data_IF_128494954524
#
_entry.id   IF_128494954524
#
_cell.length_a   1.000
_cell.length_b   1.000
_cell.length_c   1.000
_cell.angle_alpha   90.00
_cell.angle_beta   90.00
_cell.angle_gamma   90.00
#
_symmetry.space_group_name_H-M   'P 1'
#
loop_
_entity.id
_entity.type
_entity.pdbx_description
1 polymer ?
#
# COMPACT_ATOMS: atom_id res chain seq x y z
N UNK A 1 21.82 23.17 -6.65
CA UNK A 1 20.22 22.84 -6.39
C UNK A 1 19.57 23.58 -5.66
N UNK A 2 19.77 23.45 -4.62
CA UNK A 2 19.23 23.99 -3.62
C UNK A 2 19.26 26.06 -3.46
N UNK A 3 20.47 25.90 -3.52
CA UNK A 3 20.99 27.44 -3.72
C UNK A 3 20.67 28.24 -5.02
N UNK A 4 20.64 27.43 -5.67
CA UNK A 4 19.73 27.59 -6.89
C UNK A 4 18.22 28.03 -6.85
N UNK A 5 17.51 27.00 -6.27
CA UNK A 5 15.94 27.29 -6.51
C UNK A 5 15.98 28.33 -5.51
N UNK A 6 16.53 28.72 -4.56
CA UNK A 6 16.20 29.64 -3.52
C UNK A 6 16.83 31.11 -4.60
N UNK A 7 17.66 30.99 -4.66
CA UNK A 7 18.09 32.28 -5.72
C UNK A 7 16.84 32.45 -6.56
N UNK A 8 16.73 31.51 -7.67
CA UNK A 8 15.28 31.87 -8.76
C UNK A 8 13.96 31.87 -8.12
N UNK A 9 13.84 31.70 -6.63
CA UNK A 9 12.68 32.13 -6.37
C UNK A 9 12.58 33.61 -5.85
N UNK A 10 13.82 34.04 -4.83
CA UNK A 10 14.48 35.50 -5.25
C UNK A 10 14.47 36.36 -6.19
N UNK A 11 14.84 35.88 -7.34
CA UNK A 11 14.93 36.45 -9.01
C UNK A 11 13.38 36.41 -9.24
N UNK A 12 12.27 35.94 -9.22
CA UNK A 12 10.88 35.56 -9.29
C UNK A 12 10.15 36.67 -8.50
N UNK A 13 10.92 37.24 -7.02
CA UNK A 13 10.32 38.06 -6.53
C UNK A 13 9.51 37.46 -4.97
N UNK A 14 10.06 36.08 -4.54
CA UNK A 14 9.78 35.65 -3.55
C UNK A 14 10.94 35.24 -3.12
N UNK A 15 10.80 36.31 -1.82
CA UNK A 15 11.95 36.01 -1.09
C UNK A 15 11.59 35.18 -0.16
N UNK A 16 12.28 33.76 0.35
CA UNK A 16 12.53 32.99 0.75
C UNK A 16 13.17 32.89 2.26
N UNK A 17 13.00 32.17 3.73
CA UNK A 17 14.04 31.63 4.19
C UNK A 17 13.86 30.05 4.70
N UNK A 18 14.90 29.25 3.83
CA UNK A 18 14.94 28.08 4.33
C UNK A 18 15.01 27.33 5.42
N UNK A 19 14.17 26.37 6.08
CA UNK A 19 13.94 26.15 7.42
C UNK A 19 15.18 24.51 7.18
N UNK A 20 14.29 23.64 6.62
CA UNK A 20 14.82 22.58 6.41
C UNK A 20 14.73 22.02 5.45
N UNK A 21 15.54 20.97 5.18
CA UNK A 21 15.65 19.82 4.02
C UNK A 21 15.57 18.12 4.80
N UNK A 22 14.45 17.57 4.25
CA UNK A 22 14.04 16.21 4.38
C UNK A 22 14.53 15.30 3.22
N UNK A 23 15.23 14.35 3.68
CA UNK A 23 15.93 13.47 2.29
C UNK A 23 15.26 12.07 1.86
N UNK A 24 14.08 11.88 1.65
CA UNK A 24 12.98 10.82 1.86
C UNK A 24 13.66 10.12 0.32
N UNK A 25 13.32 8.47 0.34
CA UNK A 25 14.07 7.39 -0.14
C UNK A 25 13.16 8.03 -1.83
N UNK A 26 12.47 8.34 -2.17
CA UNK A 26 11.69 8.66 -3.64
C UNK A 26 12.08 10.00 -3.86
N UNK A 27 11.65 11.46 -2.99
CA UNK A 27 12.05 12.87 -2.83
C UNK A 27 13.28 13.59 -2.24
N UNK A 28 13.32 15.13 -2.05
CA UNK A 28 13.77 15.69 -1.44
C UNK A 28 12.92 16.58 -1.17
N UNK A 29 12.24 16.83 -0.04
CA UNK A 29 11.38 17.62 0.28
C UNK A 29 11.97 19.35 0.76
N UNK A 30 12.15 20.60 0.58
CA UNK A 30 13.04 21.86 1.11
C UNK A 30 11.77 22.79 1.40
N UNK A 31 11.91 22.92 2.84
CA UNK A 31 10.87 23.88 3.43
C UNK A 31 11.23 24.89 3.63
N UNK A 32 10.26 25.89 3.22
CA UNK A 32 10.62 27.32 3.42
C UNK A 32 9.74 28.14 3.87
N UNK A 33 10.23 29.27 4.02
CA UNK A 33 9.48 30.43 5.46
C UNK A 33 9.16 31.53 3.98
N UNK A 34 7.74 32.25 3.99
CA UNK A 34 8.05 33.51 3.22
C UNK A 34 8.19 34.38 3.89
N UNK A 35 9.13 35.60 3.50
CA UNK A 35 9.29 36.45 4.47
C UNK A 35 8.23 37.76 4.21
N UNK A 36 6.81 37.24 3.59
CA UNK A 36 6.30 38.19 3.25
C UNK A 36 4.90 37.13 2.85
N UNK A 37 3.79 37.13 3.68
CA UNK A 37 2.73 35.88 3.48
C UNK A 37 1.80 36.61 2.18
N UNK A 38 1.71 37.83 1.53
CA UNK A 38 1.39 38.16 0.48
C UNK A 38 1.82 37.47 -0.74
N UNK A 39 2.96 36.91 -0.68
CA UNK A 39 3.75 36.43 -1.86
C UNK A 39 3.25 34.70 -2.05
N UNK A 40 2.21 34.17 -1.00
CA UNK A 40 1.49 32.64 -1.18
C UNK A 40 1.24 32.12 -2.02
N UNK A 41 -0.08 33.22 -2.54
CA UNK A 41 -1.09 33.02 -3.92
C UNK A 41 -0.08 32.96 -5.02
N UNK A 42 1.28 33.53 -5.10
CA UNK A 42 2.35 33.40 -6.41
C UNK A 42 2.98 32.28 -6.39
N UNK A 43 3.41 31.76 -5.42
CA UNK A 43 4.58 30.36 -5.37
C UNK A 43 3.78 29.28 -6.10
N UNK A 44 2.98 29.34 -6.04
CA UNK A 44 2.34 28.05 -6.77
C UNK A 44 2.07 28.20 -8.21
N UNK A 45 2.18 29.72 -8.94
CA UNK A 45 1.96 29.71 -9.93
C UNK A 45 3.91 29.91 -10.29
N UNK A 46 4.17 30.45 -9.66
CA UNK A 46 6.41 30.31 -10.10
C UNK A 46 6.79 29.00 -9.73
N UNK A 47 6.20 27.96 -9.34
CA UNK A 47 6.83 26.19 -9.20
C UNK A 47 6.69 26.17 -10.44
N UNK A 48 5.58 26.79 -11.45
CA UNK A 48 5.68 25.93 -12.39
C UNK A 48 6.57 26.16 -13.44
N UNK A 49 6.80 27.54 -13.23
CA UNK A 49 8.11 28.47 -14.26
C UNK A 49 9.26 27.50 -13.60
N UNK A 50 9.64 27.46 -12.23
CA UNK A 50 11.02 26.47 -11.79
C UNK A 50 11.19 25.25 -12.64
N UNK A 51 9.80 24.73 -12.42
CA UNK A 51 9.83 23.15 -12.75
C UNK A 51 10.09 22.94 -14.42
N UNK A 52 9.69 24.10 -15.08
CA UNK A 52 10.35 24.03 -16.72
C UNK A 52 11.30 24.64 -16.55
N UNK A 53 12.20 25.77 -15.85
CA UNK A 53 13.14 25.94 -16.19
C UNK A 53 14.44 24.85 -15.56
N UNK A 54 14.32 24.69 -14.36
CA UNK A 54 15.22 23.29 -14.04
C UNK A 54 15.06 22.01 -14.34
N UNK A 55 14.17 21.90 -15.56
CA UNK A 55 13.88 20.12 -16.25
C UNK A 55 13.38 19.36 -15.02
N UNK A 56 12.69 19.75 -13.81
CA UNK A 56 12.28 18.49 -13.06
C UNK A 56 10.60 18.95 -12.44
N UNK A 57 10.18 18.00 -12.23
CA UNK A 57 9.15 18.03 -11.90
C UNK A 57 9.24 18.45 -10.30
N UNK A 58 8.74 19.77 -10.13
CA UNK A 58 8.58 20.29 -8.93
C UNK A 58 7.18 20.08 -7.81
N UNK A 59 7.09 19.61 -6.92
CA UNK A 59 5.94 19.75 -6.82
C UNK A 59 5.74 20.76 -5.19
N UNK A 60 5.08 21.45 -5.16
CA UNK A 60 4.24 22.29 -4.14
C UNK A 60 3.39 21.83 -3.35
N UNK A 61 3.50 22.46 -2.21
CA UNK A 61 2.90 21.65 -1.25
C UNK A 61 2.88 23.13 0.06
N UNK A 62 1.63 23.37 0.17
CA UNK A 62 1.38 24.44 1.11
C UNK A 62 0.94 23.27 2.37
N UNK A 63 2.12 23.91 3.74
CA UNK A 63 2.00 23.34 4.98
C UNK A 63 1.14 23.86 6.04
N UNK A 64 1.52 25.06 6.12
CA UNK A 64 0.71 26.58 7.04
C UNK A 64 0.24 27.58 6.38
N UNK A 65 0.39 28.80 7.15
CA UNK A 65 0.28 30.40 6.90
C UNK A 65 1.38 30.13 6.72
N UNK A 66 2.20 31.03 5.49
CA UNK A 66 3.79 31.34 5.47
C UNK A 66 4.68 30.63 4.94
N UNK A 67 4.52 28.97 5.68
CA UNK A 67 4.74 27.91 5.10
C UNK A 67 4.52 26.73 3.89
N UNK A 68 5.77 26.83 3.28
CA UNK A 68 5.62 25.76 1.90
C UNK A 68 6.77 24.67 1.89
N UNK A 69 6.52 23.64 1.01
CA UNK A 69 7.63 23.05 1.01
C UNK A 69 7.73 22.65 -0.75
N UNK A 70 8.75 22.37 -1.31
CA UNK A 70 9.22 21.89 -2.67
C UNK A 70 9.52 20.63 -2.89
N UNK A 71 8.85 19.82 -3.00
CA UNK A 71 9.44 18.72 -3.59
C UNK A 71 9.75 18.22 -5.18
N UNK A 72 11.17 17.97 -4.91
CA UNK A 72 11.91 17.70 -6.06
C UNK A 72 12.11 16.26 -5.84
N UNK A 73 12.15 15.47 -6.81
CA UNK A 73 12.15 13.92 -7.44
C UNK A 73 13.51 13.20 -7.52
N UNK A 74 13.89 12.40 -6.17
CA UNK A 74 15.68 11.88 -6.04
C UNK A 74 15.47 11.48 -7.97
N UNK A 75 17.18 11.47 -8.12
CA UNK A 75 17.44 10.21 -9.68
C UNK A 75 18.11 9.41 -8.71
N UNK A 76 18.64 9.01 -7.56
CA UNK A 76 19.22 7.81 -7.29
C UNK A 76 18.47 7.39 -6.23
N UNK A 77 18.09 5.94 -6.53
CA UNK A 77 16.95 4.80 -5.77
C UNK A 77 17.68 4.26 -4.89
N UNK A 78 17.36 4.87 -3.70
CA UNK A 78 17.45 4.76 -2.20
C UNK A 78 16.30 3.84 -1.85
N UNK A 79 16.42 2.55 -1.87
CA UNK A 79 15.02 1.41 -1.33
C UNK A 79 16.11 1.72 -0.31
N UNK A 80 14.76 1.50 1.09
CA UNK A 80 14.69 0.58 2.43
C UNK A 80 14.51 -0.79 2.13
N UNK A 81 15.39 -2.06 2.29
CA UNK A 81 15.39 -3.17 2.25
C UNK A 81 15.14 -3.81 3.19
N UNK A 82 13.97 -4.57 3.47
CA UNK A 82 12.80 -5.27 4.62
C UNK A 82 13.89 -5.81 5.60
N UNK A 83 15.03 -6.41 5.73
CA UNK A 83 16.00 -6.98 6.43
C UNK A 83 16.85 -5.75 6.82
N UNK A 84 17.04 -4.49 6.63
CA UNK A 84 17.86 -3.54 6.81
C UNK A 84 18.72 -3.42 8.48
N UNK A 85 19.50 -2.80 9.08
CA UNK A 85 19.29 -2.52 10.21
C UNK A 85 18.22 -1.32 10.67
N UNK A 86 18.15 -0.15 9.59
CA UNK A 86 16.80 0.71 9.78
C UNK A 86 15.57 -0.01 10.01
N UNK A 87 15.15 -1.00 9.23
CA UNK A 87 13.97 -1.64 9.22
C UNK A 87 13.94 -2.68 10.73
N UNK A 88 15.14 -3.35 11.17
CA UNK A 88 15.17 -3.81 12.53
C UNK A 88 14.79 -2.72 13.43
N UNK A 89 15.32 -1.55 13.82
CA UNK A 89 14.40 -0.58 14.61
C UNK A 89 13.04 -0.33 14.44
N UNK A 90 12.64 -0.39 13.02
CA UNK A 90 11.27 -0.40 13.00
C UNK A 90 10.34 -1.12 13.35
N UNK A 91 10.91 -2.38 13.35
CA UNK A 91 10.24 -3.52 13.54
C UNK A 91 10.14 -3.79 14.94
N UNK A 92 11.32 -3.48 15.17
CA UNK A 92 11.23 -3.85 17.12
C UNK A 92 10.60 -2.64 17.76
N UNK A 93 10.39 -1.15 17.51
CA UNK A 93 10.22 -0.04 18.18
C UNK A 93 8.63 0.12 17.70
N UNK A 94 8.32 0.10 16.49
CA UNK A 94 7.27 0.56 15.57
C UNK A 94 6.41 -0.36 15.31
N UNK A 95 6.34 -1.68 15.17
CA UNK A 95 5.44 -3.03 15.08
C UNK A 95 5.27 -3.62 16.23
N UNK A 96 4.39 -3.25 17.37
CA UNK A 96 3.73 -3.43 18.77
C UNK A 96 3.02 -4.52 18.67
N UNK A 97 2.48 -4.64 17.30
CA UNK A 97 1.11 -5.68 17.10
C UNK A 97 1.11 -6.85 16.04
N UNK A 98 0.85 -8.48 16.59
CA UNK A 98 0.53 -9.10 15.48
C UNK A 98 0.35 -8.89 14.33
N UNK A 99 -0.33 -8.15 13.69
CA UNK A 99 -1.32 -7.38 12.44
C UNK A 99 -0.06 -6.25 11.84
N UNK A 100 0.73 -5.34 12.86
CA UNK A 100 1.37 -4.66 11.96
C UNK A 100 1.95 -4.64 10.86
N UNK A 101 1.33 -3.79 9.86
CA UNK A 101 2.40 -4.04 8.24
C UNK A 101 3.12 -2.65 8.38
N UNK A 102 4.44 -2.50 7.95
CA UNK A 102 5.08 -1.63 7.44
C UNK A 102 4.64 -1.09 6.18
N UNK A 103 4.30 -0.52 5.75
CA UNK A 103 4.25 -0.11 4.10
C UNK A 103 4.96 0.99 3.93
N UNK A 104 5.52 1.31 4.33
CA UNK A 104 7.39 1.84 3.73
C UNK A 104 7.29 3.10 4.25
N UNK A 105 8.12 4.04 4.13
CA UNK A 105 8.42 5.51 4.29
C UNK A 105 7.71 6.93 3.33
N UNK A 106 7.35 7.79 4.23
CA UNK A 106 6.49 8.96 3.49
C UNK A 106 8.09 9.78 2.60
N UNK A 107 7.09 10.89 1.96
CA UNK A 107 7.65 12.19 1.49
C UNK A 107 8.62 12.98 2.66
N UNK A 108 8.44 12.63 3.88
CA UNK A 108 8.82 13.00 5.18
C UNK A 108 10.15 12.63 5.76
N UNK A 109 10.41 11.40 5.04
CA UNK A 109 11.34 10.13 5.79
C UNK A 109 10.49 9.64 6.76
N UNK A 110 9.27 9.39 7.03
CA UNK A 110 8.52 8.60 8.08
C UNK A 110 8.42 7.41 8.05
N UNK A 111 8.61 6.59 8.84
CA UNK A 111 8.06 5.34 8.69
C UNK A 111 6.87 5.37 8.87
N UNK A 112 5.76 4.44 7.74
CA UNK A 112 4.26 4.58 8.04
C UNK A 112 4.15 2.81 8.18
N UNK A 113 3.50 2.92 9.58
CA UNK A 113 3.32 1.51 10.11
C UNK A 113 1.59 1.40 10.31
N UNK A 114 0.85 0.60 9.57
CA UNK A 114 -0.63 0.32 9.52
C UNK A 114 -0.82 -0.92 10.42
N UNK A 115 -2.21 -0.84 10.98
CA UNK A 115 -2.85 -2.34 11.52
C UNK A 115 -3.60 -3.10 10.68
N UNK A 116 -3.34 -4.56 10.50
CA UNK A 116 -4.45 -4.96 9.39
C UNK A 116 -5.74 -4.83 9.84
N UNK A 117 -5.96 -4.85 11.09
CA UNK A 117 -7.59 -4.71 11.77
C UNK A 117 -8.16 -3.48 11.25
N UNK A 118 -7.37 -2.28 10.37
CA UNK A 118 -7.60 -0.80 10.77
C UNK A 118 -8.04 -0.94 9.17
N UNK A 119 -7.51 -1.24 8.20
CA UNK A 119 -6.93 -2.34 7.29
C UNK A 119 -8.15 -3.18 6.44
N UNK A 120 -8.63 -3.22 7.03
CA UNK A 120 -9.10 -5.31 6.96
C UNK A 120 -9.00 -5.66 5.86
N UNK A 121 -9.86 -5.49 4.51
CA UNK A 121 -9.41 -5.80 2.79
C UNK A 121 -8.51 -4.64 2.06
N UNK A 122 -7.73 -4.94 1.64
CA UNK A 122 -6.64 -3.82 0.80
C UNK A 122 -6.60 -4.16 -1.02
N UNK A 123 -6.66 -3.18 -1.69
CA UNK A 123 -6.63 -3.36 -3.41
C UNK A 123 -5.20 -2.96 -3.34
N UNK A 124 -4.43 -3.58 -4.03
CA UNK A 124 -3.37 -3.08 -4.41
C UNK A 124 -3.41 -3.09 -5.98
N UNK A 125 -3.19 -1.99 -6.65
CA UNK A 125 -3.11 -2.07 -8.16
C UNK A 125 -2.04 -1.21 -8.88
N UNK A 126 -1.21 -1.36 -9.95
CA UNK A 126 -0.41 -1.14 -10.36
C UNK A 126 0.34 -1.58 -11.69
N UNK A 127 0.76 -1.37 -12.51
CA UNK A 127 1.75 -2.16 -13.95
C UNK A 127 2.85 -3.05 -13.63
N UNK A 128 2.90 -3.63 -14.63
CA UNK A 128 4.20 -4.77 -14.56
C UNK A 128 5.39 -3.35 -14.41
N UNK A 129 6.70 -3.91 -13.23
CA UNK A 129 7.82 -3.01 -13.03
C UNK A 129 7.42 -1.89 -11.91
N UNK A 130 6.06 -1.57 -11.80
CA UNK A 130 5.40 -0.66 -10.38
C UNK A 130 5.87 -0.99 -9.53
N UNK A 131 5.80 -2.40 -8.79
CA UNK A 131 6.26 -2.65 -7.64
C UNK A 131 5.56 -3.24 -7.15
N UNK A 132 4.02 -4.03 -7.46
CA UNK A 132 3.14 -4.43 -6.95
C UNK A 132 3.42 -5.85 -6.03
N UNK A 133 4.61 -6.73 -7.06
CA UNK A 133 4.18 -8.00 -6.03
C UNK A 133 5.28 -7.97 -5.14
N UNK A 134 6.67 -7.05 -4.66
CA UNK A 134 6.96 -6.68 -4.02
C UNK A 134 6.02 -5.73 -2.78
N UNK A 135 5.23 -4.96 -2.91
CA UNK A 135 4.46 -4.74 -2.07
C UNK A 135 3.31 -5.46 -1.31
N UNK A 136 3.17 -6.75 -2.51
CA UNK A 136 2.04 -7.50 -1.65
C UNK A 136 3.18 -8.71 -0.94
N UNK A 137 4.24 -9.15 -1.36
CA UNK A 137 5.09 -9.74 -0.48
C UNK A 137 5.75 -9.05 1.10
N UNK A 138 5.62 -7.58 0.82
CA UNK A 138 6.06 -6.61 1.96
C UNK A 138 4.77 -7.15 3.32
N UNK A 139 3.52 -7.45 2.66
CA UNK A 139 2.28 -7.14 3.63
C UNK A 139 2.68 -8.57 3.90
N UNK A 140 2.54 -9.79 3.14
CA UNK A 140 2.67 -10.66 3.82
C UNK A 140 4.06 -11.11 4.52
N UNK A 141 5.52 -10.64 4.16
CA UNK A 141 6.25 -11.04 5.26
C UNK A 141 5.90 -10.58 6.23
N UNK A 142 5.65 -8.96 6.32
CA UNK A 142 5.28 -8.83 7.84
C UNK A 142 4.68 -8.95 8.38
N UNK A 143 3.05 -10.08 7.93
CA UNK A 143 2.45 -10.40 8.89
C UNK A 143 2.73 -12.21 9.27
N UNK A 144 3.83 -12.56 8.41
CA UNK A 144 4.48 -13.70 9.06
C UNK A 144 5.43 -13.32 10.11
N UNK A 145 6.10 -12.11 9.86
CA UNK A 145 7.46 -12.05 10.77
C UNK A 145 6.46 -11.46 12.28
N UNK A 146 5.41 -11.25 12.10
CA UNK A 146 4.85 -10.24 13.70
C UNK A 146 3.55 -11.32 14.06
N UNK A 147 3.49 -12.28 13.80
CA UNK A 147 2.76 -13.67 14.11
C UNK A 147 3.66 -14.20 15.35
N UNK A 148 2.18 -13.83 16.28
CA UNK A 148 2.65 -14.63 17.47
C UNK A 148 2.17 -15.91 17.38
N UNK A 149 3.04 -17.29 18.04
CA UNK A 149 2.94 -18.88 18.43
C UNK A 149 1.58 -18.98 18.85
N UNK A 150 0.50 -18.63 19.06
CA UNK A 150 -0.58 -18.56 19.97
C UNK A 150 -1.82 -18.16 18.90
N UNK A 151 -1.88 -16.84 17.63
CA UNK A 151 -2.37 -16.94 17.38
C UNK A 151 -1.83 -16.24 15.14
N UNK A 152 -1.17 -17.44 15.28
CA UNK A 152 -0.67 -17.49 13.62
C UNK A 152 -1.54 -17.40 12.38
N UNK A 153 -1.64 -16.57 11.79
CA UNK A 153 -2.84 -16.66 10.66
C UNK A 153 -2.41 -17.76 9.56
N UNK A 154 -3.79 -18.05 9.48
CA UNK A 154 -3.59 -18.97 8.13
C UNK A 154 -4.28 -17.62 6.85
N UNK A 155 -4.03 -19.06 5.70
CA UNK A 155 -3.98 -18.26 4.27
C UNK A 155 -4.81 -19.10 3.35
N UNK A 156 -5.87 -18.33 2.59
CA UNK A 156 -5.55 -18.88 1.09
C UNK A 156 -5.09 -18.08 0.03
N UNK A 157 -4.27 -18.18 -0.62
CA UNK A 157 -3.83 -17.71 -1.60
C UNK A 157 -4.02 -18.02 -3.36
N UNK A 158 -4.14 -17.09 -4.12
CA UNK A 158 -4.79 -17.59 -5.47
C UNK A 158 -3.86 -16.95 -6.41
N UNK A 159 -2.98 -17.65 -6.91
CA UNK A 159 -1.99 -17.34 -8.07
C UNK A 159 -1.94 -18.28 -9.30
N UNK A 160 -2.77 -17.63 -10.00
CA UNK A 160 -2.97 -18.83 -11.44
C UNK A 160 -2.00 -18.35 -12.36
N UNK A 161 -1.12 -17.57 -12.06
CA UNK A 161 0.50 -17.87 -13.11
C UNK A 161 1.18 -18.64 -12.43
N UNK A 162 1.25 -19.18 -11.30
CA UNK A 162 2.01 -20.28 -10.88
C UNK A 162 3.44 -19.50 -10.88
N UNK A 163 3.49 -17.99 -10.15
CA UNK A 163 5.37 -16.96 -10.10
C UNK A 163 4.97 -16.77 -8.54
N UNK A 164 4.26 -15.67 -8.22
CA UNK A 164 4.16 -14.99 -7.48
C UNK A 164 3.89 -15.44 -5.47
N UNK A 165 3.47 -16.19 -5.23
CA UNK A 165 3.14 -17.00 -4.55
C UNK A 165 3.27 -18.68 -4.14
N UNK A 166 4.06 -19.21 -5.48
CA UNK A 166 4.90 -20.48 -5.32
C UNK A 166 5.40 -21.09 -4.10
N UNK A 167 6.47 -19.37 -3.55
CA UNK A 167 7.33 -19.13 -2.35
C UNK A 167 6.61 -19.84 -0.94
N UNK A 168 5.34 -19.42 -0.52
CA UNK A 168 4.43 -19.86 0.63
C UNK A 168 3.88 -21.20 0.19
N UNK A 169 4.28 -22.03 -0.52
CA UNK A 169 3.53 -23.32 -0.57
C UNK A 169 3.65 -24.27 0.48
N UNK A 170 4.76 -24.34 1.04
CA UNK A 170 5.01 -25.07 2.50
C UNK A 170 4.68 -23.86 3.77
N UNK A 171 4.28 -23.10 3.55
CA UNK A 171 3.29 -22.16 4.80
C UNK A 171 2.62 -23.49 5.81
N UNK A 172 2.41 -23.28 7.02
CA UNK A 172 1.18 -23.98 7.85
C UNK A 172 0.43 -23.47 7.51
N UNK A 173 -1.33 -24.57 7.36
CA UNK A 173 -2.60 -23.62 6.80
C UNK A 173 -2.54 -22.89 5.79
N UNK A 174 -1.90 -22.82 5.17
CA UNK A 174 -2.22 -22.39 3.91
C UNK A 174 -2.44 -23.14 2.68
N UNK A 175 -3.22 -22.35 2.10
CA UNK A 175 -4.65 -23.68 0.47
C UNK A 175 -3.54 -22.13 -0.51
N UNK A 176 -3.19 -22.87 -1.62
CA UNK A 176 -2.84 -22.39 -2.97
C UNK A 176 -3.39 -22.66 -4.10
N UNK A 177 -4.69 -21.90 -4.22
CA UNK A 177 -4.85 -22.09 -6.11
C UNK A 177 -4.12 -21.60 -6.74
N UNK A 178 -3.80 -22.57 -8.17
CA UNK A 178 -3.38 -22.59 -9.27
C UNK A 178 -4.17 -22.46 -10.19
N UNK A 179 -5.80 -22.22 -10.18
CA UNK A 179 -6.46 -22.71 -11.25
C UNK A 179 -7.79 -22.09 -11.23
N UNK A 180 -8.38 -21.23 -12.33
CA UNK A 180 -9.65 -20.56 -11.79
C UNK A 180 -10.82 -21.24 -10.89
N UNK A 181 -10.64 -22.59 -11.13
CA UNK A 181 -11.98 -23.68 -10.67
C UNK A 181 -11.70 -23.62 -9.24
N UNK A 182 -9.95 -24.18 -8.46
CA UNK A 182 -9.52 -24.13 -7.25
C UNK A 182 -9.67 -23.01 -6.88
N UNK A 183 -9.42 -21.51 -7.19
CA UNK A 183 -9.98 -20.69 -6.83
C UNK A 183 -11.20 -20.39 -6.53
N UNK A 184 -11.87 -21.00 -7.31
CA UNK A 184 -13.68 -20.62 -6.95
C UNK A 184 -13.74 -21.72 -5.69
N UNK A 185 -13.47 -22.52 -5.38
CA UNK A 185 -13.30 -23.68 -4.59
C UNK A 185 -13.09 -23.30 -3.23
N UNK A 186 -11.72 -22.38 -3.43
CA UNK A 186 -11.54 -21.97 -2.44
C UNK A 186 -11.78 -21.07 -1.74
N UNK A 187 -12.23 -19.94 -2.93
CA UNK A 187 -13.16 -18.60 -2.13
C UNK A 187 -14.62 -19.01 -1.49
N UNK A 188 -15.46 -20.04 -2.19
CA UNK A 188 -16.69 -20.61 -1.27
C UNK A 188 -16.05 -21.40 0.11
N UNK A 189 -15.08 -21.86 -0.23
CA UNK A 189 -14.50 -22.51 1.38
C UNK A 189 -14.32 -21.33 2.15
N UNK A 190 -13.99 -20.01 1.62
CA UNK A 190 -13.69 -19.15 3.04
C UNK A 190 -15.17 -18.79 3.52
N UNK A 191 -16.28 -18.32 1.98
CA UNK A 191 -17.46 -17.49 2.65
C UNK A 191 -17.80 -18.73 3.72
N UNK A 192 -17.98 -20.08 3.53
CA UNK A 192 -18.05 -20.77 4.48
C UNK A 192 -17.77 -20.80 5.80
N UNK A 193 -16.40 -20.80 5.78
CA UNK A 193 -15.94 -20.38 7.14
C UNK A 193 -15.96 -18.97 7.75
N UNK A 194 -16.43 -18.19 6.79
CA UNK A 194 -17.37 -16.96 7.16
C UNK A 194 -18.43 -16.95 7.75
N UNK A 195 -19.53 -18.05 7.35
CA UNK A 195 -20.42 -18.02 8.46
C UNK A 195 -20.65 -18.88 9.27
N UNK A 196 -19.31 -19.83 9.49
CA UNK A 196 -19.05 -20.70 10.35
C UNK A 196 -18.77 -19.90 12.01
N UNK A 197 -18.20 -18.36 11.91
CA UNK A 197 -17.39 -17.59 12.76
C UNK A 197 -18.46 -17.29 12.70
N UNK A 198 -19.30 -16.77 12.07
CA UNK A 198 -20.72 -15.52 12.29
C UNK A 198 -21.53 -16.17 13.51
N UNK A 199 -22.21 -17.82 12.63
CA UNK A 199 -22.62 -18.40 13.40
C UNK A 199 -22.20 -18.61 15.50
N UNK A 200 -20.52 -18.55 15.43
CA UNK A 200 -20.36 -19.20 16.99
C UNK A 200 -20.60 -17.56 17.42
N UNK A 201 -20.31 -16.28 16.80
CA UNK A 201 -19.89 -15.09 17.25
C UNK A 201 -21.73 -15.00 17.91
N UNK A 202 -22.62 -15.20 16.98
CA UNK A 202 -24.49 -14.85 17.60
C UNK A 202 -24.44 -15.63 18.80
N UNK A 203 -24.23 -17.18 18.75
CA UNK A 203 -23.73 -18.05 20.11
C UNK A 203 -23.38 -17.83 21.11
N UNK A 204 -22.20 -16.51 20.84
CA UNK A 204 -21.38 -16.24 22.69
C UNK A 204 -21.85 -14.71 22.24
N UNK A 205 -22.83 -14.41 21.71
CA UNK A 205 -23.51 -12.71 22.04
C UNK A 205 -22.42 -12.12 21.84
N UNK A 206 -21.59 -12.20 21.08
CA UNK A 206 -20.10 -11.07 20.65
C UNK A 206 -20.31 -11.14 19.25
N UNK A 207 -20.15 -9.46 18.73
CA UNK A 207 -19.82 -8.47 17.57
C UNK A 207 -18.95 -8.85 17.07
N UNK A 208 -17.44 -8.83 17.29
CA UNK A 208 -16.22 -8.68 17.00
C UNK A 208 -15.50 -9.71 17.58
N UNK A 209 -14.55 -10.92 17.04
CA UNK A 209 -13.93 -11.68 17.57
C UNK A 209 -12.50 -10.84 18.34
N UNK A 210 -12.32 -11.35 19.28
CA UNK A 210 -11.18 -10.52 20.04
C UNK A 210 -9.60 -11.17 19.07
N UNK A 211 -8.94 -9.52 19.51
CA UNK A 211 -7.59 -9.77 18.95
C UNK A 211 -6.65 -11.12 18.77
N UNK A 212 -6.93 -11.82 20.18
CA UNK A 212 -6.59 -13.21 20.45
C UNK A 212 -6.98 -14.34 19.49
N UNK A 213 -7.85 -13.92 18.56
CA UNK A 213 -8.34 -14.79 17.38
C UNK A 213 -7.51 -14.93 16.29
N UNK A 214 -7.19 -16.16 15.88
CA UNK A 214 -6.57 -16.49 14.69
C UNK A 214 -7.39 -15.23 13.42
N UNK A 215 -6.26 -14.57 12.49
CA UNK A 215 -7.22 -14.46 11.34
C UNK A 215 -6.91 -15.27 9.87
N UNK A 216 -8.01 -14.95 9.20
CA UNK A 216 -7.85 -15.94 8.02
C UNK A 216 -7.62 -15.31 6.74
N UNK A 217 -6.13 -14.98 6.16
CA UNK A 217 -5.80 -13.73 4.91
C UNK A 217 -6.06 -14.27 3.43
N UNK A 218 -6.89 -13.72 2.73
CA UNK A 218 -7.44 -14.16 1.58
C UNK A 218 -5.73 -13.34 0.62
N UNK A 219 -5.50 -14.18 -0.18
CA UNK A 219 -4.41 -13.25 -0.97
C UNK A 219 -4.76 -13.63 -2.95
N UNK A 220 -5.27 -12.62 -3.52
CA UNK A 220 -5.76 -12.97 -5.14
C UNK A 220 -4.22 -12.17 -5.31
N UNK A 221 -3.35 -12.45 -6.36
CA UNK A 221 -2.03 -11.68 -6.95
C UNK A 221 -2.14 -11.24 -8.20
N UNK A 222 -3.84 -12.08 -9.04
CA UNK A 222 -3.64 -10.90 -10.16
C UNK A 222 -5.51 -11.30 -10.31
N UNK A 223 -6.13 -10.20 -9.87
CA UNK A 223 -7.53 -9.96 -9.88
C UNK A 223 -8.42 -10.52 -11.49
N UNK A 224 -7.45 -9.42 -12.11
CA UNK A 224 -8.12 -9.18 -13.34
C UNK A 224 -7.97 -10.87 -14.45
N UNK A 225 -6.76 -11.38 -13.95
CA UNK A 225 -6.78 -13.01 -14.83
C UNK A 225 -7.84 -13.84 -14.07
N UNK A 226 -8.17 -13.70 -13.12
CA UNK A 226 -9.27 -14.30 -12.15
C UNK A 226 -10.53 -14.41 -12.91
N UNK A 227 -11.00 -12.68 -12.59
CA UNK A 227 -12.21 -12.16 -13.67
C UNK A 227 -12.54 -12.90 -14.51
N UNK A 228 -11.83 -12.55 -15.40
CA UNK A 228 -11.62 -12.97 -16.54
C UNK A 228 -12.11 -14.42 -17.01
N UNK A 229 -11.23 -15.43 -15.76
CA UNK A 229 -11.00 -16.85 -16.63
C UNK A 229 -12.45 -17.51 -15.64
N UNK A 230 -13.17 -16.74 -14.69
CA UNK A 230 -14.47 -17.16 -14.14
C UNK A 230 -15.57 -16.08 -14.75
N UNK A 231 -15.42 -15.75 -16.19
CA UNK A 231 -16.67 -14.85 -16.47
C UNK A 231 -17.03 -13.56 -15.10
N UNK A 232 -16.02 -13.26 -14.41
CA UNK A 232 -16.78 -12.36 -13.12
C UNK A 232 -17.42 -13.08 -12.07
N UNK A 233 -17.54 -14.38 -11.73
CA UNK A 233 -18.41 -15.45 -11.04
C UNK A 233 -17.55 -15.74 -9.80
N UNK A 234 -16.68 -15.37 -9.57
CA UNK A 234 -15.92 -14.65 -8.29
C UNK A 234 -15.86 -13.42 -7.39
N UNK A 235 -16.37 -12.47 -8.24
CA UNK A 235 -16.86 -10.92 -7.68
C UNK A 235 -17.96 -11.24 -6.65
N UNK A 236 -19.07 -12.61 -6.42
CA UNK A 236 -19.58 -12.76 -5.37
C UNK A 236 -19.27 -12.63 -3.88
N UNK A 237 -17.93 -13.31 -4.21
CA UNK A 237 -17.48 -14.27 -3.12
C UNK A 237 -16.56 -13.06 -2.32
N UNK A 238 -15.71 -12.63 -3.25
CA UNK A 238 -14.61 -10.82 -2.86
C UNK A 238 -15.60 -10.12 -2.14
N UNK A 239 -16.86 -9.89 -2.62
CA UNK A 239 -17.96 -8.70 -1.99
C UNK A 239 -18.57 -9.22 -0.78
N UNK A 240 -18.67 -10.27 -1.02
CA UNK A 240 -19.01 -11.02 0.51
C UNK A 240 -18.28 -10.73 1.59
N UNK A 241 -17.09 -11.83 0.71
CA UNK A 241 -15.80 -11.36 2.33
C UNK A 241 -15.41 -9.90 2.47
N UNK A 242 -15.65 -9.05 1.58
CA UNK A 242 -15.19 -7.43 1.69
C UNK A 242 -16.02 -7.04 2.73
N UNK A 243 -17.31 -7.20 2.59
CA UNK A 243 -18.42 -6.66 4.04
C UNK A 243 -18.20 -7.58 5.22
N UNK A 244 -18.80 -8.80 4.96
CA UNK A 244 -18.41 -9.33 6.72
C UNK A 244 -17.06 -9.70 7.01
N UNK A 245 -16.08 -9.89 6.46
CA UNK A 245 -14.57 -10.34 6.93
C UNK A 245 -14.07 -9.93 7.80
N UNK A 246 -14.14 -8.08 8.54
CA UNK A 246 -13.89 -7.42 8.72
C UNK A 246 -14.06 -8.01 10.71
N UNK A 247 -15.27 -7.90 10.66
CA UNK A 247 -15.65 -8.38 12.28
C UNK A 247 -15.33 -9.87 12.65
N UNK A 248 -15.27 -10.84 11.51
CA UNK A 248 -15.18 -11.73 11.94
C UNK A 248 -13.62 -12.48 11.80
N UNK A 249 -12.76 -11.57 11.37
CA UNK A 249 -11.15 -11.93 11.10
C UNK A 249 -10.68 -12.65 9.88
N UNK A 250 -11.57 -12.03 8.79
CA UNK A 250 -11.36 -12.96 7.57
C UNK A 250 -11.08 -11.07 6.92
N UNK A 251 -9.70 -11.33 5.97
CA UNK A 251 -8.95 -10.26 6.00
C UNK A 251 -8.89 -10.70 4.23
N UNK A 252 -8.49 -9.71 3.03
CA UNK A 252 -8.94 -9.67 2.17
C UNK A 252 -7.29 -8.86 1.46
N UNK A 253 -6.49 -9.23 0.50
CA UNK A 253 -5.40 -8.58 -0.40
C UNK A 253 -5.96 -8.87 -1.55
N UNK A 254 -6.13 -8.06 -2.42
CA UNK A 254 -6.57 -7.99 -3.91
C UNK A 254 -5.42 -7.60 -4.41
N UNK A 255 -4.73 -7.94 -5.46
CA UNK A 255 -3.53 -7.22 -6.41
C UNK A 255 -4.16 -7.61 -7.83
N UNK A 256 -3.89 -6.47 -8.81
CA UNK A 256 -4.22 -6.42 -10.11
C UNK A 256 -3.23 -5.28 -11.13
N UNK A 257 -2.83 -5.94 -11.87
CA UNK A 257 -2.00 -5.39 -12.78
C UNK A 257 -3.43 -4.80 -13.86
N UNK A 258 -4.27 -4.93 -14.01
CA UNK A 258 -5.42 -4.59 -14.99
C UNK A 258 -5.90 -3.70 -14.22
N UNK A 259 -6.33 -1.97 -13.54
CA UNK A 259 -7.06 -1.78 -13.00
C UNK A 259 -8.30 -1.28 -14.11
N UNK A 260 -8.36 -1.75 -14.52
CA UNK A 260 -9.98 -1.24 -15.61
C UNK A 260 -11.78 -1.77 -14.84
N UNK A 261 -12.36 -0.72 -14.96
CA UNK A 261 -13.68 -1.09 -14.35
C UNK A 261 -14.44 -2.24 -14.43
N UNK A 262 -14.09 -2.85 -15.42
CA UNK A 262 -14.76 -4.61 -15.44
C UNK A 262 -13.75 -5.37 -14.35
N UNK A 263 -12.61 -5.11 -14.04
CA UNK A 263 -11.76 -5.97 -12.87
C UNK A 263 -12.28 -5.52 -11.21
N UNK A 264 -11.92 -3.96 -11.30
CA UNK A 264 -12.42 -3.55 -10.37
C UNK A 264 -13.71 -2.54 -10.70
N UNK A 265 -14.53 -3.45 -9.72
CA UNK A 265 -16.22 -2.96 -10.21
C UNK A 265 -16.52 -1.95 -9.11
N UNK A 266 -17.46 -1.58 -9.56
CA UNK A 266 -18.26 -0.66 -7.85
C UNK A 266 -18.59 -1.34 -6.92
N UNK A 267 -19.12 -2.68 -7.17
CA UNK A 267 -19.08 -3.29 -6.06
C UNK A 267 -17.74 -3.73 -4.85
N UNK A 268 -16.94 -4.14 -5.24
CA UNK A 268 -15.39 -4.30 -4.93
C UNK A 268 -14.61 -2.77 -4.47
N UNK A 269 -15.21 -1.69 -5.33
CA UNK A 269 -15.13 -0.29 -4.88
C UNK A 269 -15.60 0.14 -3.59
N UNK A 270 -16.63 -0.10 -3.48
CA UNK A 270 -17.72 0.06 -2.48
C UNK A 270 -17.11 -0.71 -1.16
N UNK A 271 -16.88 -1.86 -1.49
CA UNK A 271 -15.98 -2.52 -0.03
C UNK A 271 -14.87 -2.71 -0.01
N UNK A 272 -13.75 -2.88 -0.69
CA UNK A 272 -12.20 -2.54 -0.41
C UNK A 272 -12.36 -0.98 -0.25
N UNK A 273 -11.82 -0.32 0.94
CA UNK A 273 -11.84 1.55 1.15
C UNK A 273 -10.40 1.63 1.17
N UNK A 274 -9.36 0.70 1.63
CA UNK A 274 -8.20 0.62 1.13
C UNK A 274 -7.51 0.34 0.17
N UNK A 275 -6.84 1.52 -0.23
CA UNK A 275 -6.19 1.11 -1.66
C UNK A 275 -4.79 1.88 -1.89
N UNK A 276 -4.19 1.07 -2.58
CA UNK A 276 -2.70 1.17 -2.57
C UNK A 276 -2.65 1.28 -4.45
N UNK A 277 -2.42 2.48 -5.03
CA UNK A 277 -1.67 2.88 -6.12
C UNK A 277 -0.45 3.08 -6.35
N UNK A 278 0.04 1.99 -6.90
CA UNK A 278 1.34 1.72 -7.77
C UNK A 278 1.36 2.75 -9.43
N UNK A 279 2.43 2.69 -9.52
CA UNK A 279 2.16 3.63 -11.66
C UNK A 279 1.60 3.11 -12.03
N UNK A 280 0.73 3.75 -13.18
CA UNK A 280 -0.30 3.27 -13.68
C UNK A 280 0.16 3.93 -15.11
N UNK A 281 -0.63 3.28 -16.31
CA UNK A 281 -0.08 4.22 -17.83
C UNK A 281 -1.06 5.40 -18.38
N UNK A 282 -2.00 5.32 -16.99
CA UNK A 282 -2.94 6.57 -17.17
C UNK A 282 -4.06 7.16 -16.15
N UNK A 283 -4.29 8.29 -16.40
CA UNK A 283 -4.88 8.92 -15.47
C UNK A 283 -6.48 8.31 -15.41
N UNK A 284 -6.59 7.59 -16.24
CA UNK A 284 -8.24 6.84 -16.05
C UNK A 284 -7.84 5.60 -15.54
N UNK A 285 -6.57 4.92 -15.45
CA UNK A 285 -6.41 3.89 -14.10
C UNK A 285 -6.32 4.34 -12.72
N UNK A 286 -5.50 5.65 -12.99
CA UNK A 286 -5.52 6.29 -11.67
C UNK A 286 -6.59 6.15 -10.86
N UNK A 287 -7.61 7.05 -11.93
CA UNK A 287 -9.08 7.33 -11.36
C UNK A 287 -10.04 5.94 -10.57
N UNK A 288 -9.92 4.92 -11.98
CA UNK A 288 -10.66 3.73 -11.37
C UNK A 288 -9.85 3.08 -10.00
N UNK A 289 -8.86 3.27 -9.81
CA UNK A 289 -8.12 2.87 -8.20
C UNK A 289 -8.02 3.91 -7.22
N UNK A 290 -8.23 5.39 -7.33
CA UNK A 290 -8.46 5.94 -6.40
C UNK A 290 -9.40 6.88 -5.99
N UNK A 291 -9.97 7.25 -7.55
CA UNK A 291 -11.09 8.76 -7.90
C UNK A 291 -10.56 9.49 -8.75
N UNK A 292 -9.30 9.68 -8.81
CA UNK A 292 -8.48 11.20 -8.70
C UNK A 292 -7.41 10.72 -9.75
N UNK A 293 -7.04 11.75 -10.48
CA UNK A 293 -5.68 11.26 -11.12
C UNK A 293 -4.02 11.65 -10.22
N UNK A 294 -3.00 10.89 -10.15
CA UNK A 294 -1.77 11.25 -9.22
C UNK A 294 -1.11 9.84 -9.97
N UNK A 295 -1.68 8.23 -9.99
CA UNK A 295 -1.05 7.03 -9.91
C UNK A 295 0.16 7.03 -11.20
N UNK A 296 -0.45 7.98 -12.77
CA UNK A 296 0.08 7.87 -13.36
C UNK A 296 1.65 8.79 -13.48
N UNK A 297 1.50 9.34 -12.42
CA UNK A 297 3.06 10.39 -12.35
C UNK A 297 4.19 9.92 -11.11
N UNK A 298 3.69 8.01 -10.71
CA UNK A 298 4.35 7.99 -10.04
C UNK A 298 6.09 7.57 -10.73
N UNK A 299 6.97 6.81 -9.51
CA UNK A 299 8.07 7.00 -10.97
C UNK A 299 7.93 5.18 -11.10
N UNK A 300 7.29 4.17 -10.51
CA UNK A 300 7.41 3.14 -10.53
C UNK A 300 8.21 2.26 -9.47
N UNK A 301 9.06 1.19 -9.25
CA UNK A 301 9.78 0.66 -7.96
C UNK A 301 9.36 0.64 -6.76
N UNK A 302 8.03 0.30 -6.03
CA UNK A 302 7.79 0.87 -5.30
C UNK A 302 7.18 2.19 -5.18
N UNK A 303 6.88 3.38 -5.39
CA UNK A 303 6.36 4.28 -5.57
C UNK A 303 4.97 4.04 -5.57
N UNK A 304 4.24 4.92 -4.52
CA UNK A 304 2.68 4.16 -4.15
C UNK A 304 2.21 5.59 -3.17
N UNK A 305 0.50 5.81 -3.67
CA UNK A 305 -0.23 6.50 -2.91
C UNK A 305 -1.25 5.02 -2.56
N UNK A 306 -0.83 5.85 -1.04
CA UNK A 306 -1.62 5.02 0.37
C UNK A 306 -2.94 5.47 0.15
N UNK A 307 -4.50 4.91 -0.15
CA UNK A 307 -5.61 5.75 -0.02
C UNK A 307 -6.28 4.57 1.60
N UNK A 308 -6.32 5.39 2.79
CA UNK A 308 -7.25 5.20 3.55
C UNK A 308 -8.66 5.36 4.02
N UNK A 309 -9.73 4.37 4.60
CA UNK A 309 -10.47 4.61 4.69
C UNK A 309 -11.40 5.44 5.39
N UNK A 310 -10.63 6.46 6.69
CA UNK A 310 -10.87 7.04 7.56
C UNK A 310 -10.14 8.81 7.18
N UNK A 311 -9.55 8.41 5.82
CA UNK A 311 -8.35 9.69 5.66
C UNK A 311 -9.15 10.74 4.36
N UNK A 312 -9.23 11.51 4.15
CA UNK A 312 -9.55 12.41 3.13
C UNK A 312 -7.83 12.88 2.21
N UNK A 313 -7.08 12.61 2.88
CA UNK A 313 -5.63 13.05 2.37
C UNK A 313 -5.27 11.12 1.84
N UNK A 314 -4.63 11.15 0.75
CA UNK A 314 -3.79 9.85 0.52
C UNK A 314 -2.39 10.17 1.01
N UNK A 315 -1.66 9.19 1.43
CA UNK A 315 0.08 9.20 1.88
C UNK A 315 0.90 8.55 0.65
N UNK A 316 1.75 9.75 0.09
CA UNK A 316 3.01 9.01 -0.77
C UNK A 316 3.42 8.67 0.17
N UNK A 317 4.39 7.33 -0.64
CA UNK A 317 5.09 6.36 0.50
C UNK A 317 6.02 5.95 -0.69
N UNK A 318 7.20 5.75 0.12
CA UNK A 318 8.30 4.30 -0.53
C UNK A 318 7.61 3.04 -0.21
N UNK A 319 7.43 1.86 -1.09
CA UNK A 319 7.28 0.61 -0.41
C UNK A 319 8.83 0.47 -0.29
N UNK A 320 9.32 -0.50 0.50
CA UNK A 320 10.15 -1.62 0.89
C UNK A 320 10.91 -2.33 -0.12
N UNK A 321 11.42 -2.49 -0.02
CA UNK A 321 12.27 -3.17 -1.10
C UNK A 321 12.13 -4.87 -0.34
N UNK A 322 11.54 -6.02 -1.00
CA UNK A 322 11.88 -7.10 -0.06
C UNK A 322 12.05 -7.98 -1.67
N UNK A 323 13.23 -8.87 -1.51
CA UNK A 323 13.94 -10.35 -2.16
C UNK A 323 13.29 -11.42 -1.67
N UNK A 324 13.28 -12.42 -2.63
CA UNK A 324 13.27 -13.67 -2.29
C UNK A 324 14.07 -14.15 -1.43
N UNK A 325 15.14 -13.51 -0.85
CA UNK A 325 16.23 -14.19 0.39
C UNK A 325 15.38 -13.67 1.50
N UNK A 326 14.66 -12.65 1.75
CA UNK A 326 14.12 -11.74 2.73
C UNK A 326 12.78 -12.89 2.97
N UNK A 327 11.65 -13.35 1.87
CA UNK A 327 10.62 -14.05 1.72
C UNK A 327 10.92 -15.22 2.47
N UNK A 328 12.19 -15.95 1.74
CA UNK A 328 12.84 -17.35 2.92
C UNK A 328 12.66 -16.91 4.09
N UNK A 329 13.52 -16.14 4.40
CA UNK A 329 13.96 -16.00 5.55
C UNK A 329 12.76 -15.56 6.72
N UNK A 330 11.28 -14.51 6.16
CA UNK A 330 10.10 -14.52 6.59
C UNK A 330 9.97 -16.08 6.72
N UNK A 331 9.51 -16.82 6.19
CA UNK A 331 8.74 -18.24 6.16
C UNK A 331 9.83 -18.97 6.82
N UNK A 332 10.75 -19.39 6.69
CA UNK A 332 11.76 -20.34 8.18
C UNK A 332 11.67 -19.32 9.62
N UNK A 333 11.42 -18.60 10.04
CA UNK A 333 11.11 -17.54 10.83
C UNK A 333 9.97 -17.96 11.53
N UNK A 334 8.97 -18.22 10.89
CA UNK A 334 6.94 -18.30 11.09
C UNK A 334 7.31 -19.96 11.28
N UNK A 335 8.01 -20.98 10.54
CA UNK A 335 7.63 -22.22 10.68
C UNK A 335 8.68 -22.47 11.96
N UNK A 336 9.37 -21.88 12.13
CA UNK A 336 10.74 -22.43 13.38
C UNK A 336 10.71 -22.04 14.79
N UNK A 337 9.43 -20.37 14.95
CA UNK A 337 8.90 -19.97 16.07
C UNK A 337 7.84 -20.49 16.53
#
# INVERSE_FOLDING_TARGET
MEQEIKSLLYELGIPVIQREKIVAPNCVSIHYDLVKIEHLAQVEKKVKFLSAYLHKDIVYQKSEIAHFSLRLPREDDKFVKFYDEEYDYIFNKKLTKDRDIFMGVDNNNVPRVFNLDDMPHILIAGTTGSGKSVMLNNIICCLLRNAKKECRPSFTMIDTKRVELSMYRNLPDCDIATTAEQAVELLEGVCYRLESRYAMMESQGIRKISSDYFRHIVVIEELGDLMMATNGAVEKYIVKIAQLGRACGVHLIVATQHPVVRVITGAIKANISCRIALQVTSGIDSRNILGHNGAEKLKGKGDCLLKLPDKANEIHLQCPLVTDSDITRAINAFIGG
#
